data_IF_932763691537
#
_entry.id   IF_932763691537
#
_cell.length_a   1.000
_cell.length_b   1.000
_cell.length_c   1.000
_cell.angle_alpha   90.00
_cell.angle_beta   90.00
_cell.angle_gamma   90.00
#
_symmetry.space_group_name_H-M   'P 1'
#
loop_
_entity.id
_entity.type
_entity.pdbx_description
1 polymer ?
#
# COMPACT_ATOMS: atom_id res chain seq x y z
N UNK A 1 4.32 -16.39 -3.50
CA UNK A 1 3.87 -17.78 -3.08
C UNK A 1 1.93 -17.65 -2.91
N UNK A 2 2.05 -15.66 -2.70
CA UNK A 2 0.82 -15.34 -2.46
C UNK A 2 -0.39 -14.85 -3.91
N UNK A 3 0.60 -14.08 -4.95
CA UNK A 3 -0.33 -14.34 -5.88
C UNK A 3 -0.62 -15.63 -7.41
N UNK A 4 -0.21 -16.57 -6.55
CA UNK A 4 -0.33 -17.79 -7.46
C UNK A 4 -1.68 -18.08 -6.28
N UNK A 5 -1.96 -18.39 -5.09
CA UNK A 5 -2.79 -18.68 -4.31
C UNK A 5 -4.07 -17.92 -4.64
N UNK A 6 -3.96 -16.34 -4.53
CA UNK A 6 -4.94 -15.53 -5.20
C UNK A 6 -5.76 -15.70 -6.17
N UNK A 7 -4.62 -15.97 -7.39
CA UNK A 7 -5.00 -15.95 -8.63
C UNK A 7 -6.27 -17.46 -8.80
N UNK A 8 -5.82 -18.58 -8.10
CA UNK A 8 -6.20 -20.17 -8.22
C UNK A 8 -7.35 -20.01 -7.12
N UNK A 9 -7.69 -19.30 -5.81
CA UNK A 9 -8.53 -19.19 -5.09
C UNK A 9 -9.73 -17.86 -6.14
N UNK A 10 -9.20 -16.97 -6.26
CA UNK A 10 -10.17 -16.34 -7.17
C UNK A 10 -11.08 -16.98 -8.63
N UNK A 11 -10.08 -17.57 -9.53
CA UNK A 11 -10.92 -18.21 -10.27
C UNK A 11 -12.03 -19.43 -9.81
N UNK A 12 -11.28 -19.75 -8.51
CA UNK A 12 -12.99 -21.20 -8.19
C UNK A 12 -14.08 -20.34 -7.57
N UNK A 13 -13.46 -19.16 -6.39
CA UNK A 13 -14.69 -18.56 -6.02
C UNK A 13 -15.69 -17.81 -6.71
N UNK A 14 -14.90 -16.94 -7.55
CA UNK A 14 -15.77 -15.79 -7.97
C UNK A 14 -15.46 -16.08 -9.87
N UNK A 15 -14.44 -16.93 -10.70
CA UNK A 15 -14.68 -16.67 -11.83
C UNK A 15 -13.52 -15.99 -12.25
N UNK A 16 -12.84 -16.18 -13.26
CA UNK A 16 -11.70 -15.18 -14.34
C UNK A 16 -10.74 -14.91 -13.26
N UNK A 17 -10.60 -13.59 -13.85
CA UNK A 17 -9.71 -12.68 -12.94
C UNK A 17 -9.81 -11.74 -12.36
N UNK A 18 -9.68 -10.98 -11.24
CA UNK A 18 -10.22 -9.58 -10.67
C UNK A 18 -9.88 -8.66 -11.65
N UNK A 19 -10.85 -7.08 -11.28
CA UNK A 19 -10.63 -6.32 -12.32
C UNK A 19 -9.21 -5.65 -11.40
N UNK A 20 -9.11 -5.28 -10.42
CA UNK A 20 -7.85 -4.80 -9.82
C UNK A 20 -7.22 -5.38 -8.24
N UNK A 21 -6.06 -5.48 -8.34
CA UNK A 21 -5.10 -5.70 -7.27
C UNK A 21 -4.88 -4.35 -6.61
N UNK A 22 -4.60 -4.62 -5.04
CA UNK A 22 -4.22 -3.50 -4.03
C UNK A 22 -3.70 -4.15 -3.18
N UNK A 23 -2.17 -3.45 -2.94
CA UNK A 23 -1.90 -3.61 -1.99
C UNK A 23 -0.93 -2.49 -1.48
N UNK A 24 -0.56 -2.43 0.14
CA UNK A 24 0.73 -1.81 0.40
C UNK A 24 1.93 -1.57 0.58
N UNK A 25 2.48 -0.72 -0.04
CA UNK A 25 4.41 -0.87 -0.30
C UNK A 25 5.13 0.68 0.45
N UNK A 26 5.72 0.08 1.50
CA UNK A 26 6.97 0.09 2.21
C UNK A 26 7.99 -0.35 0.98
N UNK A 27 8.33 -1.00 1.62
CA UNK A 27 9.63 -1.98 0.74
C UNK A 27 9.27 -2.55 -0.51
N UNK A 28 8.00 -3.16 -0.33
CA UNK A 28 7.13 -3.77 -1.36
C UNK A 28 7.04 -4.97 -1.54
N UNK A 29 7.54 -5.70 -0.58
CA UNK A 29 7.69 -7.26 -0.67
C UNK A 29 6.31 -8.19 -0.35
N UNK A 30 5.19 -7.58 0.23
CA UNK A 30 4.01 -7.80 0.06
C UNK A 30 3.44 -7.60 -1.28
N UNK A 31 3.17 -6.85 -1.84
CA UNK A 31 2.66 -6.20 -2.68
C UNK A 31 3.05 -6.71 -4.01
N UNK A 32 4.44 -6.78 -4.31
CA UNK A 32 5.32 -7.76 -5.51
C UNK A 32 4.61 -9.51 -5.25
N UNK A 33 4.58 -9.54 -4.12
CA UNK A 33 4.15 -10.81 -3.97
C UNK A 33 2.89 -11.35 -4.43
N UNK A 34 1.95 -10.39 -4.26
CA UNK A 34 0.82 -10.63 -4.91
C UNK A 34 0.71 -10.22 -6.34
N UNK A 35 1.39 -9.05 -6.90
CA UNK A 35 1.30 -8.85 -8.38
C UNK A 35 2.25 -9.81 -8.96
N UNK A 36 3.20 -10.33 -9.03
CA UNK A 36 3.82 -11.18 -9.68
C UNK A 36 3.17 -12.02 -10.66
N UNK A 37 2.18 -12.77 -10.43
CA UNK A 37 1.12 -13.80 -11.09
C UNK A 37 0.30 -12.99 -12.04
N UNK A 38 -0.17 -11.45 -11.76
CA UNK A 38 -1.05 -11.06 -12.83
C UNK A 38 -0.03 -9.83 -13.61
N UNK A 39 0.94 -9.70 -13.76
CA UNK A 39 1.94 -8.86 -14.16
C UNK A 39 1.37 -9.18 -15.97
N UNK A 40 1.52 -10.50 -16.38
CA UNK A 40 1.30 -10.74 -17.89
C UNK A 40 -0.50 -10.38 -18.29
N UNK A 41 -1.33 -10.18 -17.42
CA UNK A 41 -2.43 -9.99 -17.59
C UNK A 41 -3.22 -8.84 -17.67
N UNK A 42 -2.95 -7.88 -18.83
CA UNK A 42 -3.21 -6.99 -18.98
C UNK A 42 -4.41 -6.22 -18.78
N UNK A 43 -5.49 -6.68 -18.30
CA UNK A 43 -7.03 -6.61 -18.20
C UNK A 43 -6.64 -6.51 -16.44
N UNK A 44 -6.16 -6.92 -15.85
CA UNK A 44 -6.14 -6.50 -14.07
C UNK A 44 -5.12 -5.39 -14.23
N UNK A 45 -5.66 -4.57 -13.23
CA UNK A 45 -5.55 -3.28 -12.60
C UNK A 45 -4.42 -3.80 -11.87
N UNK A 46 -3.50 -2.84 -11.53
CA UNK A 46 -2.50 -3.28 -10.67
C UNK A 46 -2.07 -1.78 -9.67
N UNK A 47 -2.66 -2.01 -8.42
CA UNK A 47 -2.49 -0.66 -7.39
C UNK A 47 -1.39 -1.05 -6.62
N UNK A 48 -0.32 -0.30 -5.95
CA UNK A 48 0.52 -0.09 -5.75
C UNK A 48 -0.01 1.29 -4.42
N UNK A 49 -0.16 0.94 -2.74
CA UNK A 49 -0.42 2.11 -1.78
C UNK A 49 0.67 2.69 -0.99
N UNK A 50 1.15 3.67 -1.22
CA UNK A 50 2.14 3.90 -0.53
C UNK A 50 1.75 5.03 0.62
N UNK A 51 2.66 5.33 2.17
CA UNK A 51 2.13 6.26 2.86
C UNK A 51 2.43 7.42 2.25
N UNK A 52 1.15 8.40 2.78
CA UNK A 52 1.25 9.84 2.53
C UNK A 52 1.14 10.35 3.90
N UNK A 53 1.38 10.10 5.10
CA UNK A 53 1.23 10.40 6.53
C UNK A 53 0.53 11.14 6.88
N UNK A 54 0.86 12.76 7.02
CA UNK A 54 0.13 13.82 7.14
C UNK A 54 -0.44 14.19 5.95
N UNK A 55 0.31 13.94 4.95
CA UNK A 55 -0.14 14.18 3.70
C UNK A 55 0.95 14.65 2.51
N UNK A 56 1.08 14.46 1.25
CA UNK A 56 1.76 14.95 0.54
C UNK A 56 2.20 16.36 -0.15
N UNK A 57 1.11 16.89 0.02
CA UNK A 57 1.35 18.53 0.34
C UNK A 57 1.83 19.08 1.58
N UNK A 58 2.25 18.38 2.48
CA UNK A 58 2.74 19.00 3.87
C UNK A 58 3.90 19.04 3.26
N UNK A 59 4.81 18.66 2.91
CA UNK A 59 6.17 18.68 2.10
C UNK A 59 6.77 17.30 2.94
N UNK A 60 8.41 17.29 1.77
CA UNK A 60 9.26 15.73 2.09
C UNK A 60 9.20 14.76 3.12
N UNK A 61 8.79 15.82 4.37
CA UNK A 61 9.61 15.21 5.42
C UNK A 61 8.15 14.55 6.25
N UNK A 62 6.58 14.72 5.68
CA UNK A 62 5.51 14.54 5.85
C UNK A 62 5.05 13.26 5.71
N UNK A 63 5.61 12.73 4.91
CA UNK A 63 5.10 11.01 4.25
C UNK A 63 6.44 10.31 4.12
N UNK A 64 6.43 8.93 3.32
CA UNK A 64 7.09 7.85 3.08
C UNK A 64 6.63 7.55 2.01
N UNK A 65 6.84 8.46 0.47
CA UNK A 65 5.92 8.04 -0.83
C UNK A 65 7.02 7.96 -1.59
N UNK A 66 7.82 7.21 -1.81
CA UNK A 66 8.72 7.87 -2.50
C UNK A 66 8.33 7.67 -4.17
N UNK A 67 7.24 6.40 -4.42
CA UNK A 67 7.09 6.46 -5.64
C UNK A 67 6.29 7.46 -6.63
N UNK A 68 5.11 8.33 -5.94
CA UNK A 68 4.76 9.31 -5.57
C UNK A 68 4.97 10.53 -5.64
N UNK A 69 5.80 10.83 -5.32
CA UNK A 69 6.40 12.31 -4.90
C UNK A 69 8.26 12.56 -4.49
N UNK A 70 8.94 10.99 -4.73
CA UNK A 70 10.34 10.72 -4.88
C UNK A 70 10.84 11.45 -5.90
N UNK A 71 12.03 10.96 -6.52
CA UNK A 71 13.26 10.98 -7.33
C UNK A 71 13.99 9.45 -7.45
N UNK A 72 14.59 9.50 -9.02
CA UNK A 72 15.63 7.94 -8.64
C UNK A 72 16.87 8.54 -7.98
N UNK A 73 17.26 7.80 -7.01
CA UNK A 73 19.02 7.56 -6.83
C UNK A 73 19.47 6.38 -6.43
N UNK A 74 20.28 6.21 -5.22
CA UNK A 74 21.11 5.10 -5.40
C UNK A 74 20.96 5.13 -3.92
N UNK A 75 20.15 4.02 -3.10
CA UNK A 75 19.61 3.84 -1.49
C UNK A 75 20.00 2.10 -1.11
N UNK A 76 20.64 1.96 -0.10
CA UNK A 76 21.15 0.17 0.20
C UNK A 76 21.14 -0.55 -0.83
N UNK A 77 21.77 -0.06 -1.55
CA UNK A 77 22.94 -1.15 -2.82
C UNK A 77 21.84 -1.51 -3.91
N UNK A 78 20.38 -0.23 -4.47
CA UNK A 78 20.20 -0.62 -5.64
C UNK A 78 19.72 1.11 -5.91
N UNK A 79 19.41 1.01 -7.31
CA UNK A 79 18.58 2.22 -8.30
C UNK A 79 17.51 1.99 -8.21
N UNK A 80 16.75 3.12 -7.63
CA UNK A 80 15.38 3.17 -7.49
C UNK A 80 14.58 4.52 -6.84
N UNK A 81 13.54 4.74 -6.93
CA UNK A 81 12.69 5.69 -6.60
C UNK A 81 13.21 5.90 -4.95
N UNK A 82 13.06 7.02 -4.15
CA UNK A 82 13.66 7.34 -3.25
C UNK A 82 13.21 8.84 -2.56
N UNK A 83 12.83 9.60 -1.27
CA UNK A 83 12.86 10.47 -0.65
C UNK A 83 14.32 11.03 -0.33
N UNK A 84 14.87 11.97 -1.56
CA UNK A 84 16.45 12.62 -0.76
C UNK A 84 16.02 14.32 -1.22
N UNK A 85 17.03 15.10 -0.79
CA UNK A 85 16.93 16.73 -1.22
C UNK A 85 17.60 16.83 -2.29
N UNK A 86 17.76 18.40 -2.36
CA UNK A 86 18.94 18.41 -3.61
C UNK A 86 20.06 18.16 -3.43
N UNK A 87 20.54 17.56 -2.49
CA UNK A 87 22.31 17.76 -2.00
C UNK A 87 22.51 15.88 -2.11
N UNK A 88 20.70 14.94 -2.31
CA UNK A 88 21.10 13.49 -2.39
C UNK A 88 20.87 12.63 -1.00
N UNK A 89 20.83 13.71 0.12
CA UNK A 89 20.41 13.18 1.29
C UNK A 89 18.84 12.59 1.34
N UNK A 90 19.03 11.82 2.24
CA UNK A 90 17.86 10.94 2.29
C UNK A 90 17.17 11.56 3.46
N UNK A 91 15.67 11.99 3.14
CA UNK A 91 14.75 12.40 4.16
C UNK A 91 14.12 11.53 4.69
N UNK A 92 14.57 12.02 6.24
CA UNK A 92 13.32 10.72 6.89
C UNK A 92 11.66 11.73 6.91
N UNK A 93 11.20 10.34 6.59
CA UNK A 93 9.08 10.87 6.31
C UNK A 93 8.47 10.35 7.90
N UNK A 94 7.49 10.24 7.33
CA UNK A 94 6.80 9.71 8.41
C UNK A 94 5.51 9.21 7.89
N UNK A 95 4.97 8.21 8.44
CA UNK A 95 3.63 7.22 8.81
C UNK A 95 3.73 6.64 9.74
N UNK A 96 1.93 6.74 10.19
CA UNK A 96 1.15 6.24 11.17
C UNK A 96 2.05 4.42 11.63
N UNK A 97 2.17 3.58 10.41
CA UNK A 97 2.11 2.59 9.98
C UNK A 97 4.32 2.31 9.97
N UNK A 98 4.61 1.70 10.97
CA UNK A 98 6.40 1.84 11.37
C UNK A 98 6.45 0.82 9.75
N UNK A 99 5.81 -0.15 9.39
CA UNK A 99 5.86 -1.01 7.93
C UNK A 99 5.96 -0.09 6.68
N UNK A 100 5.63 1.12 6.80
CA UNK A 100 5.46 1.87 5.71
C UNK A 100 6.33 2.92 5.45
N UNK A 101 6.95 3.32 6.87
CA UNK A 101 7.64 4.60 7.07
C UNK A 101 9.38 4.11 6.53
N UNK A 102 9.58 3.81 5.27
CA UNK A 102 10.77 3.67 4.41
C UNK A 102 10.69 4.46 3.38
N UNK A 103 12.49 5.08 3.35
CA UNK A 103 12.15 6.50 2.32
C UNK A 103 12.78 5.92 0.72
N UNK A 104 12.70 4.64 0.73
CA UNK A 104 12.67 3.92 -0.24
C UNK A 104 11.76 2.88 -1.18
N UNK A 105 12.38 2.33 -2.30
CA UNK A 105 11.13 1.27 -2.92
C UNK A 105 11.78 0.24 -3.55
N UNK A 106 11.74 -1.12 -3.58
CA UNK A 106 12.25 -2.22 -3.98
C UNK A 106 12.25 -1.63 -5.72
N UNK A 107 13.48 -2.07 -6.53
CA UNK A 107 13.60 -1.62 -7.71
C UNK A 107 12.65 -2.10 -8.74
N UNK A 108 12.32 -3.46 -8.69
CA UNK A 108 11.06 -3.92 -9.19
C UNK A 108 9.49 -3.33 -9.29
N UNK A 109 9.09 -2.54 -8.53
CA UNK A 109 8.16 -1.40 -8.13
C UNK A 109 8.67 -0.17 -8.98
N UNK A 110 9.95 0.03 -9.17
CA UNK A 110 9.97 1.78 -9.80
C UNK A 110 9.66 0.97 -11.18
N UNK A 111 10.19 0.09 -11.65
CA UNK A 111 9.86 -0.60 -12.92
C UNK A 111 8.65 -0.84 -13.70
N UNK A 112 7.87 -1.28 -12.64
CA UNK A 112 6.37 -1.41 -12.50
C UNK A 112 5.39 0.20 -12.88
N UNK A 113 6.08 0.77 -11.95
CA UNK A 113 5.83 2.78 -12.08
C UNK A 113 6.26 3.00 -13.73
N UNK A 114 7.17 2.57 -14.23
CA UNK A 114 7.43 3.53 -15.51
C UNK A 114 7.64 2.81 -16.49
N UNK A 115 7.00 1.36 -16.61
CA UNK A 115 6.39 1.29 -17.49
C UNK A 115 5.00 0.96 -17.75
N UNK A 116 4.39 1.80 -16.76
CA UNK A 116 2.83 2.20 -16.95
C UNK A 116 2.09 0.65 -16.09
N UNK A 117 3.02 -0.62 -15.69
CA UNK A 117 2.41 -1.63 -15.77
C UNK A 117 1.05 -1.71 -14.06
N UNK A 118 2.46 -0.95 -12.92
CA UNK A 118 0.92 -0.59 -12.38
C UNK A 118 1.64 0.68 -11.63
N UNK A 119 0.25 0.94 -11.14
CA UNK A 119 -0.14 2.54 -10.16
C UNK A 119 0.20 2.83 -8.99
N UNK A 120 0.92 3.78 -8.85
CA UNK A 120 1.32 3.80 -7.21
C UNK A 120 0.50 5.47 -6.38
N UNK A 121 -0.09 5.01 -5.55
CA UNK A 121 -1.30 6.33 -4.90
C UNK A 121 -0.98 6.10 -3.72
N UNK A 122 -1.15 7.30 -2.83
CA UNK A 122 -0.70 7.38 -1.63
C UNK A 122 -2.14 7.17 -0.61
N UNK A 123 -2.07 7.21 0.72
CA UNK A 123 -3.19 7.24 1.67
C UNK A 123 -2.87 8.04 2.85
N UNK A 124 -3.48 8.59 3.50
CA UNK A 124 -2.91 9.23 4.86
C UNK A 124 -3.14 8.76 6.00
N UNK A 125 -2.48 9.21 6.52
CA UNK A 125 -3.15 8.40 8.43
C UNK A 125 -4.42 8.30 8.69
N UNK A 126 -4.87 9.22 8.51
CA UNK A 126 -6.26 9.52 9.40
C UNK A 126 -7.26 8.45 8.36
N UNK A 127 -7.18 8.79 7.11
CA UNK A 127 -7.68 7.49 6.07
C UNK A 127 -7.41 6.02 6.23
N UNK A 128 -5.94 5.71 5.93
CA UNK A 128 -5.86 4.70 6.88
C UNK A 128 -6.07 3.75 8.51
N UNK A 129 -6.32 5.27 9.64
CA UNK A 129 -7.17 4.56 10.77
C UNK A 129 -8.39 4.76 10.44
N UNK A 130 -9.59 5.56 9.57
CA UNK A 130 -10.57 5.03 9.47
C UNK A 130 -11.32 4.08 8.70
N UNK A 131 -10.00 3.05 7.65
CA UNK A 131 -10.07 1.96 7.13
C UNK A 131 -9.91 0.85 8.26
N UNK A 132 -8.89 1.10 8.83
CA UNK A 132 -8.74 -0.03 10.12
C UNK A 132 -9.80 0.04 11.13
N UNK A 133 -10.75 0.66 11.27
CA UNK A 133 -11.80 0.73 12.03
C UNK A 133 -12.95 0.36 11.33
N UNK A 134 -12.98 0.25 10.15
CA UNK A 134 -13.97 -0.17 9.12
C UNK A 134 -14.35 -1.40 9.07
N UNK A 135 -12.66 -2.04 8.41
CA UNK A 135 -12.85 -3.20 8.43
C UNK A 135 -13.26 -4.04 10.23
N UNK A 136 -12.57 -3.01 10.86
CA UNK A 136 -12.79 -4.25 12.29
C UNK A 136 -13.98 -4.21 12.98
N UNK A 137 -14.77 -3.14 12.36
CA UNK A 137 -16.85 -3.28 13.10
C UNK A 137 -16.95 -3.70 12.00
N UNK A 138 -16.84 -3.69 10.67
CA UNK A 138 -17.68 -4.45 9.79
C UNK A 138 -17.43 -6.05 9.41
N UNK A 139 -16.26 -6.71 9.51
CA UNK A 139 -16.03 -7.51 9.07
C UNK A 139 -15.47 -8.15 10.65
N UNK A 140 -15.20 -7.62 11.64
CA UNK A 140 -14.60 -8.37 12.61
C UNK A 140 -12.90 -8.78 12.28
N UNK A 141 -12.48 -8.45 11.67
CA UNK A 141 -10.79 -8.94 10.98
C UNK A 141 -10.44 -7.39 11.46
N UNK A 142 -9.49 -7.35 12.44
CA UNK A 142 -8.26 -6.29 12.92
C UNK A 142 -7.03 -6.08 12.08
N UNK A 143 -6.92 -4.89 11.06
CA UNK A 143 -6.07 -5.25 10.39
C UNK A 143 -4.35 -4.72 10.67
N UNK A 144 -3.34 -5.02 10.17
CA UNK A 144 -2.38 -4.26 10.12
C UNK A 144 -2.35 -2.78 10.00
N UNK A 145 -1.62 -1.93 10.38
CA UNK A 145 -2.16 -0.46 9.85
C UNK A 145 -1.38 -0.47 8.51
N UNK A 146 -0.61 -1.26 8.08
CA UNK A 146 0.40 -1.17 6.89
C UNK A 146 -0.92 -1.62 6.03
N UNK A 147 -1.47 -2.67 6.11
CA UNK A 147 -2.90 -3.68 5.05
C UNK A 147 -3.69 -1.99 5.39
N UNK A 148 -4.13 -1.38 6.30
CA UNK A 148 -5.13 -0.53 6.49
C UNK A 148 -5.20 0.28 5.54
N UNK A 149 -3.65 0.65 4.90
CA UNK A 149 -3.71 1.52 4.29
C UNK A 149 -4.39 1.17 2.56
N UNK A 150 -3.81 -0.12 1.97
CA UNK A 150 -4.65 -0.95 0.51
C UNK A 150 -5.90 -1.04 0.92
N UNK A 151 -6.44 -1.20 2.35
CA UNK A 151 -7.82 -1.24 2.52
C UNK A 151 -8.81 -0.04 1.95
N UNK A 152 -8.31 1.45 2.39
CA UNK A 152 -8.30 2.53 2.61
C UNK A 152 -8.39 2.94 1.08
N UNK A 153 -7.53 2.26 0.29
CA UNK A 153 -7.65 3.03 -1.13
C UNK A 153 -8.71 1.73 -2.08
N UNK A 154 -8.74 0.51 -1.24
CA UNK A 154 -9.25 -0.28 -2.44
C UNK A 154 -11.53 -0.04 -1.96
N UNK A 155 -11.42 0.71 -0.83
CA UNK A 155 -12.96 1.34 -0.70
C UNK A 155 -13.23 2.10 -1.46
N UNK A 156 -11.63 3.02 -1.80
CA UNK A 156 -11.92 4.37 -2.64
C UNK A 156 -12.30 3.79 -4.02
N UNK A 157 -11.55 2.76 -4.40
CA UNK A 157 -11.43 1.99 -5.78
C UNK A 157 -12.67 1.50 -6.18
N UNK A 158 -13.47 1.03 -4.79
CA UNK A 158 -14.43 0.18 -5.05
C UNK A 158 -15.47 1.24 -5.47
N UNK A 159 -15.71 2.19 -4.88
CA UNK A 159 -16.93 3.62 -5.41
C UNK A 159 -16.53 4.43 -6.62
N UNK A 160 -15.38 4.41 -7.64
CA UNK A 160 -14.89 4.56 -8.62
C UNK A 160 -15.13 3.66 -9.55
N UNK A 161 -14.75 2.23 -9.63
CA UNK A 161 -15.35 1.48 -10.26
C UNK A 161 -16.90 0.72 -10.58
N UNK A 162 -17.28 0.95 -9.47
CA UNK A 162 -18.97 0.66 -9.33
C UNK A 162 -19.13 -0.77 -9.21
N UNK A 163 -20.53 -1.03 -9.34
CA UNK A 163 -20.91 -2.28 -9.17
C UNK A 163 -20.34 -3.71 -9.64
N UNK A 164 -20.74 -4.76 -9.80
CA UNK A 164 -20.30 -5.66 -10.34
C UNK A 164 -18.30 -6.08 -10.53
N UNK A 165 -18.35 -4.94 -10.08
CA UNK A 165 -16.05 -4.96 -10.26
C UNK A 165 -15.69 -5.81 -9.07
N UNK A 166 -14.69 -6.76 -9.29
CA UNK A 166 -14.13 -7.21 -8.04
C UNK A 166 -12.52 -7.16 -7.43
N UNK A 167 -12.19 -6.62 -6.66
CA UNK A 167 -10.70 -6.15 -6.36
C UNK A 167 -10.36 -6.99 -5.13
N UNK A 168 -8.79 -7.96 -5.29
CA UNK A 168 -8.46 -8.61 -4.58
C UNK A 168 -7.71 -7.33 -3.21
N UNK A 169 -7.84 -7.15 -2.20
CA UNK A 169 -6.79 -6.40 -1.57
C UNK A 169 -5.80 -7.07 -0.43
N UNK A 170 -4.79 -7.31 -0.96
CA UNK A 170 -3.78 -8.26 -0.01
C UNK A 170 -3.77 -7.56 1.67
N UNK A 171 -4.03 -8.25 2.21
CA UNK A 171 -4.40 -8.21 4.08
C UNK A 171 -3.08 -8.59 4.75
N UNK A 172 -1.66 -8.45 4.41
CA UNK A 172 -0.38 -8.46 4.66
C UNK A 172 0.63 -8.94 6.08
N UNK A 173 -0.85 -8.16 6.81
CA UNK A 173 -0.79 -8.70 8.14
C UNK A 173 -2.43 -8.17 9.26
N UNK A 174 -1.62 -8.67 10.39
CA UNK A 174 -2.73 -8.56 11.36
C UNK A 174 -2.38 -7.36 12.50
N UNK A 175 -3.43 -7.13 12.89
CA UNK A 175 -3.25 -5.48 13.74
C UNK A 175 -2.73 -5.69 15.20
N UNK A 176 -2.34 -6.88 15.62
CA UNK A 176 -2.28 -6.92 17.26
C UNK A 176 -1.21 -5.99 17.89
N UNK A 177 -0.37 -6.03 16.99
CA UNK A 177 0.92 -4.74 17.20
C UNK A 177 0.60 -3.75 17.87
N UNK A 178 -0.14 -3.12 16.63
CA UNK A 178 -0.98 -1.61 16.18
C UNK A 178 -1.61 -1.50 17.47
N UNK A 179 -2.70 -2.37 18.19
CA UNK A 179 -3.28 -1.60 19.17
C UNK A 179 -2.45 -0.73 20.09
N UNK A 180 -1.98 -1.23 20.81
CA UNK A 180 -1.30 0.08 21.66
C UNK A 180 -1.05 1.75 20.72
N UNK A 181 -0.33 1.80 19.70
CA UNK A 181 -0.27 3.15 18.90
C UNK A 181 -1.43 3.31 18.75
N UNK A 182 -2.58 2.55 18.49
CA UNK A 182 -3.87 3.09 18.36
C UNK A 182 -4.70 3.54 19.37
N UNK A 183 -4.68 2.83 20.52
CA UNK A 183 -5.11 3.43 21.85
C UNK A 183 -4.14 4.44 22.47
N UNK A 184 -3.01 4.81 22.15
CA UNK A 184 -2.08 6.11 22.34
C UNK A 184 -2.76 7.29 21.64
N UNK A 185 -3.00 7.40 20.49
CA UNK A 185 -3.51 8.22 19.35
C UNK A 185 -5.27 8.46 19.84
N UNK A 186 -5.85 7.48 20.06
CA UNK A 186 -7.08 7.71 19.82
C UNK A 186 -7.52 8.08 21.79
N UNK A 187 -6.10 8.00 22.63
CA UNK A 187 -6.88 8.70 23.95
C UNK A 187 -7.82 7.63 24.73
N UNK A 188 -7.14 6.13 24.37
CA UNK A 188 -8.12 4.90 25.47
C UNK A 188 -6.88 4.99 26.57
N UNK A 189 -7.18 5.02 27.64
CA UNK A 189 -6.71 4.57 28.51
C UNK A 189 -7.23 2.80 28.77
N UNK A 190 -6.32 2.06 29.83
CA UNK A 190 -6.63 0.51 29.60
C UNK A 190 -6.57 0.85 31.73
#
# INVERSE_FOLDING_TARGET
MIGKEAKVQFADQVGGLPDALVACVGGGSNAIGLFHEFIDDASVAIYGVEAAGYGLEKGPTAHAAPLCAGSVGILHGNRTYLMEDENGQIIEGHSISAGLDYPGVGPEHAYLKDSGRAQYVSITDDEALEAFHTLTRVEGILPALESSHAVAYGIKLAQDLGKDKNIIINLSGRGDKDIHTIAEIEGIEF
#
